data_IF_173475612452
#
_entry.id   IF_173475612452
#
_cell.length_a   1.000
_cell.length_b   1.000
_cell.length_c   1.000
_cell.angle_alpha   90.00
_cell.angle_beta   90.00
_cell.angle_gamma   90.00
#
_symmetry.space_group_name_H-M   'P 1'
#
loop_
_entity.id
_entity.type
_entity.pdbx_description
1 polymer ?
#
# COMPACT_ATOMS: atom_id res chain seq x y z
N UNK A 1 -11.31 -64.32 17.66
CA UNK A 1 -11.46 -63.46 16.21
C UNK A 1 -9.92 -63.17 15.68
N UNK A 2 -9.12 -63.77 15.41
CA UNK A 2 -8.78 -64.45 13.83
C UNK A 2 -7.72 -63.25 13.09
N UNK A 3 -7.08 -62.61 13.58
CA UNK A 3 -5.68 -62.47 12.99
C UNK A 3 -5.32 -63.09 11.33
N UNK A 4 -5.75 -64.01 11.22
CA UNK A 4 -5.65 -64.67 9.55
C UNK A 4 -6.58 -63.66 8.63
N UNK A 5 -7.61 -62.87 9.30
CA UNK A 5 -8.38 -61.92 8.39
C UNK A 5 -7.75 -60.93 8.01
N UNK A 6 -7.32 -60.46 9.23
CA UNK A 6 -6.38 -58.81 9.03
C UNK A 6 -5.09 -59.20 7.97
N UNK A 7 -4.25 -60.07 7.94
CA UNK A 7 -3.41 -60.61 7.22
C UNK A 7 -3.51 -60.78 6.04
N UNK A 8 -4.67 -61.04 5.33
CA UNK A 8 -5.48 -61.62 4.26
C UNK A 8 -5.95 -60.28 3.50
N UNK A 9 -6.54 -58.98 4.50
CA UNK A 9 -6.59 -58.05 3.88
C UNK A 9 -5.58 -57.23 3.44
N UNK A 10 -4.81 -57.15 4.81
CA UNK A 10 -3.48 -56.44 4.09
C UNK A 10 -2.35 -56.57 3.26
N UNK A 11 -2.54 -58.15 2.40
CA UNK A 11 -1.59 -58.61 1.77
C UNK A 11 -3.00 -58.00 0.42
N UNK A 12 -4.15 -58.47 0.48
CA UNK A 12 -5.37 -57.60 -0.98
C UNK A 12 -4.88 -56.98 -1.35
N UNK A 13 -4.60 -55.64 0.09
CA UNK A 13 -4.48 -54.15 -0.31
C UNK A 13 -3.38 -53.53 -0.46
N UNK A 14 -2.07 -54.16 -0.34
CA UNK A 14 -0.73 -54.10 -1.06
C UNK A 14 -1.00 -54.82 -2.32
N UNK A 15 -1.31 -55.79 -2.87
CA UNK A 15 -1.72 -56.10 -4.22
C UNK A 15 -2.27 -55.14 -5.05
N UNK A 16 -3.31 -54.63 -4.48
CA UNK A 16 -4.07 -54.15 -4.80
C UNK A 16 -3.45 -52.34 -5.26
N UNK A 17 -2.38 -51.81 -4.26
CA UNK A 17 -2.00 -50.57 -4.85
C UNK A 17 -0.60 -50.54 -5.16
N UNK A 18 0.69 -51.93 -5.36
CA UNK A 18 1.38 -52.40 -6.60
C UNK A 18 0.88 -52.82 -8.02
N UNK A 19 -0.47 -52.87 -8.10
CA UNK A 19 -0.82 -53.20 -9.43
C UNK A 19 -1.32 -51.74 -10.39
N UNK A 20 -1.02 -50.47 -9.65
CA UNK A 20 -1.11 -48.88 -10.03
C UNK A 20 -0.50 -48.42 -10.48
N UNK A 21 0.04 -49.08 -11.97
CA UNK A 21 1.12 -47.89 -13.04
C UNK A 21 -0.03 -46.94 -13.00
N UNK A 22 0.83 -45.15 -13.27
CA UNK A 22 0.39 -43.99 -13.22
C UNK A 22 0.11 -44.36 -15.16
N UNK A 23 -1.14 -44.57 -15.63
CA UNK A 23 -1.14 -44.27 -17.30
C UNK A 23 -0.89 -42.91 -17.48
N UNK A 24 0.18 -42.67 -18.19
CA UNK A 24 0.75 -41.25 -18.83
C UNK A 24 -0.44 -40.76 -19.97
N UNK A 25 -1.11 -41.14 -20.11
CA UNK A 25 -1.77 -40.87 -21.23
C UNK A 25 -3.53 -40.06 -21.38
N UNK A 26 -4.06 -40.54 -20.55
CA UNK A 26 -5.36 -40.06 -20.23
C UNK A 26 -5.79 -38.38 -20.04
N UNK A 27 -4.80 -37.99 -19.21
CA UNK A 27 -4.37 -36.12 -19.11
C UNK A 27 -3.90 -35.72 -20.14
N UNK A 28 -3.40 -35.99 -20.87
CA UNK A 28 -3.15 -35.21 -22.60
C UNK A 28 -4.22 -35.71 -23.58
N UNK A 29 -4.89 -36.97 -23.29
CA UNK A 29 -6.07 -36.83 -24.42
C UNK A 29 -7.12 -36.48 -23.71
N UNK A 30 -7.58 -36.11 -22.69
CA UNK A 30 -8.45 -34.68 -22.41
C UNK A 30 -7.99 -33.30 -22.31
N UNK A 31 -7.06 -32.73 -22.37
CA UNK A 31 -6.58 -31.59 -22.46
C UNK A 31 -6.76 -31.30 -24.42
N UNK A 32 -6.38 -32.34 -25.03
CA UNK A 32 -6.94 -32.01 -26.10
C UNK A 32 -8.11 -32.22 -27.10
N UNK A 33 -9.42 -32.91 -26.44
CA UNK A 33 -10.33 -32.85 -26.39
C UNK A 33 -11.12 -30.81 -25.94
N UNK A 34 -10.94 -30.39 -24.95
CA UNK A 34 -11.27 -29.74 -24.37
C UNK A 34 -10.81 -28.47 -24.85
N UNK A 35 -9.39 -27.96 -25.41
CA UNK A 35 -9.17 -27.43 -26.68
C UNK A 35 -9.69 -26.76 -27.45
N UNK A 36 -10.56 -28.11 -28.60
CA UNK A 36 -10.72 -28.03 -29.67
C UNK A 36 -12.40 -27.90 -29.36
N UNK A 37 -13.10 -27.60 -28.50
CA UNK A 37 -14.39 -27.33 -28.31
C UNK A 37 -14.66 -25.84 -27.57
N UNK A 38 -13.27 -25.75 -27.09
CA UNK A 38 -13.19 -24.08 -26.91
C UNK A 38 -13.16 -23.10 -28.00
N UNK A 39 -12.57 -23.52 -28.66
CA UNK A 39 -12.07 -22.58 -29.88
C UNK A 39 -13.58 -22.37 -31.03
N UNK A 40 -14.14 -23.78 -30.77
CA UNK A 40 -15.47 -24.03 -31.77
C UNK A 40 -16.76 -22.59 -31.05
N UNK A 41 -16.45 -22.88 -29.72
CA UNK A 41 -17.88 -21.98 -29.27
C UNK A 41 -17.42 -20.54 -29.33
N UNK A 42 -16.00 -19.94 -29.16
CA UNK A 42 -15.31 -18.61 -29.53
C UNK A 42 -15.97 -18.09 -30.95
N UNK A 43 -15.50 -19.22 -31.60
CA UNK A 43 -15.89 -18.63 -32.91
C UNK A 43 -17.12 -18.51 -33.27
N UNK A 44 -18.00 -19.21 -32.84
CA UNK A 44 -19.63 -18.43 -32.45
C UNK A 44 -20.09 -17.39 -31.78
N UNK A 45 -19.48 -17.24 -31.02
CA UNK A 45 -20.12 -15.53 -29.81
C UNK A 45 -19.16 -14.35 -30.88
N UNK A 46 -17.93 -14.73 -31.15
CA UNK A 46 -17.94 -13.45 -32.01
C UNK A 46 -18.59 -12.94 -32.77
N UNK A 47 -18.94 -14.03 -33.61
CA UNK A 47 -19.62 -13.40 -35.09
C UNK A 47 -21.32 -12.45 -34.78
N UNK A 48 -21.82 -13.65 -33.37
CA UNK A 48 -23.08 -12.80 -32.79
C UNK A 48 -22.69 -10.95 -31.97
N UNK A 49 -21.86 -11.34 -31.61
CA UNK A 49 -21.43 -9.98 -30.48
C UNK A 49 -21.52 -8.99 -31.81
N UNK A 50 -20.71 -9.18 -33.02
CA UNK A 50 -20.36 -8.23 -33.78
C UNK A 50 -21.49 -7.41 -34.92
N UNK A 51 -22.26 -8.79 -34.90
CA UNK A 51 -23.92 -8.22 -35.79
C UNK A 51 -24.90 -7.57 -34.87
N UNK A 52 -25.00 -7.77 -33.49
CA UNK A 52 -25.37 -6.80 -32.55
C UNK A 52 -25.04 -5.47 -32.44
N UNK A 53 -23.48 -5.22 -32.76
CA UNK A 53 -23.09 -3.75 -32.35
C UNK A 53 -23.44 -3.05 -33.35
N UNK A 54 -23.02 -3.92 -34.83
CA UNK A 54 -23.89 -3.39 -35.99
C UNK A 54 -25.06 -2.77 -36.33
N UNK A 55 -26.29 -3.93 -35.55
CA UNK A 55 -27.41 -3.26 -35.81
C UNK A 55 -27.80 -2.41 -34.50
N UNK A 56 -27.56 -2.27 -33.83
CA UNK A 56 -27.55 -1.07 -32.90
C UNK A 56 -27.11 0.38 -33.34
N UNK A 57 -25.57 0.30 -33.70
CA UNK A 57 -25.11 1.59 -34.48
C UNK A 57 -24.94 2.17 -35.23
N UNK A 58 -25.30 1.44 -36.50
CA UNK A 58 -25.90 1.64 -37.71
C UNK A 58 -27.49 2.84 -37.72
N UNK A 59 -28.09 2.42 -36.86
CA UNK A 59 -29.54 3.70 -37.09
C UNK A 59 -29.16 4.77 -36.54
N UNK A 60 -27.97 4.84 -35.19
CA UNK A 60 -27.74 6.05 -34.44
C UNK A 60 -26.71 6.79 -35.41
N UNK A 61 -25.62 6.13 -36.40
CA UNK A 61 -24.95 6.77 -37.30
C UNK A 61 -25.58 7.49 -38.12
N UNK A 62 -26.77 6.61 -39.25
CA UNK A 62 -27.38 7.24 -40.36
C UNK A 62 -28.37 8.38 -39.73
N UNK A 63 -29.47 8.56 -39.09
CA UNK A 63 -30.15 9.11 -38.63
C UNK A 63 -29.80 10.52 -36.96
N UNK A 64 -28.27 10.76 -37.31
CA UNK A 64 -27.86 12.04 -36.80
C UNK A 64 -28.55 13.37 -37.42
N UNK A 65 -29.25 14.04 -36.66
CA UNK A 65 -29.64 15.70 -37.34
C UNK A 65 -28.31 16.29 -36.92
N UNK A 66 -28.08 17.10 -38.04
CA UNK A 66 -27.23 18.41 -37.77
C UNK A 66 -27.46 19.42 -37.31
N UNK A 67 -26.93 19.31 -35.86
CA UNK A 67 -27.26 20.71 -35.19
C UNK A 67 -26.41 21.95 -35.73
N UNK A 68 -27.43 22.70 -36.76
CA UNK A 68 -26.71 24.24 -37.30
C UNK A 68 -25.84 24.87 -35.71
N UNK A 69 -24.46 25.14 -36.24
CA UNK A 69 -23.55 25.91 -35.55
C UNK A 69 -24.38 27.02 -35.57
N UNK A 70 -24.55 27.36 -33.96
CA UNK A 70 -24.59 28.79 -33.81
C UNK A 70 -23.30 29.68 -33.26
N UNK A 71 -22.86 30.80 -34.45
CA UNK A 71 -21.18 31.52 -34.12
C UNK A 71 -20.96 31.48 -32.94
N UNK A 72 -20.47 30.96 -31.75
CA UNK A 72 -19.77 31.35 -30.94
C UNK A 72 -19.44 33.12 -30.70
N UNK A 73 -20.48 33.70 -29.90
CA UNK A 73 -19.43 35.16 -29.53
C UNK A 73 -18.12 34.69 -28.62
N UNK A 74 -17.15 35.62 -28.68
CA UNK A 74 -15.50 35.47 -28.20
C UNK A 74 -16.32 35.74 -26.58
N UNK A 75 -15.85 34.46 -25.50
CA UNK A 75 -15.87 34.54 -24.07
C UNK A 75 -14.66 35.69 -23.84
N UNK A 76 -14.81 36.30 -22.63
CA UNK A 76 -13.95 37.46 -22.60
C UNK A 76 -12.69 36.41 -21.84
N UNK A 77 -11.34 37.04 -21.81
CA UNK A 77 -10.01 35.79 -22.11
C UNK A 77 -9.87 35.66 -20.67
N UNK A 78 -10.57 34.12 -20.17
CA UNK A 78 -9.87 33.79 -18.90
C UNK A 78 -8.52 34.35 -18.36
N UNK A 79 -8.12 34.33 -17.88
CA UNK A 79 -7.11 34.85 -17.54
C UNK A 79 -6.57 33.13 -16.91
N UNK A 80 -5.83 32.39 -17.83
CA UNK A 80 -5.19 31.30 -17.23
C UNK A 80 -3.90 31.07 -16.41
N UNK A 81 -4.68 30.41 -15.41
CA UNK A 81 -3.76 29.89 -14.03
C UNK A 81 -2.66 29.11 -14.58
N UNK A 82 -1.54 29.91 -14.66
CA UNK A 82 -0.33 29.06 -15.04
C UNK A 82 0.08 27.77 -14.73
N UNK A 83 0.21 26.91 -15.71
CA UNK A 83 0.67 25.04 -14.90
C UNK A 83 1.71 25.28 -14.27
N UNK A 84 1.78 24.76 -13.46
CA UNK A 84 3.03 24.21 -12.47
C UNK A 84 4.08 24.32 -13.19
N UNK A 85 4.83 24.52 -12.65
CA UNK A 85 6.51 24.38 -13.09
C UNK A 85 6.76 22.71 -13.13
N UNK A 86 7.51 22.08 -13.99
CA UNK A 86 8.04 20.78 -14.25
C UNK A 86 9.14 20.68 -13.85
N UNK A 87 9.94 19.78 -13.28
CA UNK A 87 11.66 19.45 -12.85
C UNK A 87 11.72 18.51 -13.76
N UNK A 88 13.11 18.70 -14.08
CA UNK A 88 13.33 17.56 -15.29
C UNK A 88 13.45 16.54 -15.20
N UNK A 89 12.90 15.11 -15.74
CA UNK A 89 12.91 13.95 -15.76
C UNK A 89 14.10 13.31 -15.76
N UNK A 90 14.85 12.58 -14.47
CA UNK A 90 15.60 11.99 -14.27
C UNK A 90 16.11 11.26 -15.25
N UNK A 91 17.30 10.97 -15.73
CA UNK A 91 18.15 10.38 -16.64
C UNK A 91 18.00 9.13 -16.32
N UNK A 92 18.66 8.22 -17.79
CA UNK A 92 18.54 6.98 -17.28
C UNK A 92 19.60 6.00 -16.17
N UNK A 93 20.69 7.30 -15.86
CA UNK A 93 21.05 6.69 -14.63
C UNK A 93 20.98 7.40 -13.38
N UNK A 94 19.47 7.49 -13.00
CA UNK A 94 19.26 7.85 -11.65
C UNK A 94 19.01 7.19 -10.61
N UNK A 95 19.62 6.62 -10.54
CA UNK A 95 20.41 5.48 -9.72
C UNK A 95 21.66 5.42 -9.05
N UNK A 96 22.03 6.51 -10.06
CA UNK A 96 23.48 7.07 -9.34
C UNK A 96 24.08 8.04 -8.36
N UNK A 97 22.38 8.90 -7.75
CA UNK A 97 22.08 9.70 -7.14
C UNK A 97 21.15 9.80 -6.94
N UNK A 98 20.39 10.36 -5.26
CA UNK A 98 19.40 10.97 -4.83
C UNK A 98 18.40 11.35 -5.33
N UNK A 99 17.12 10.78 -5.87
CA UNK A 99 16.15 11.34 -6.67
C UNK A 99 15.68 12.36 -5.39
N UNK A 100 15.86 13.74 -5.27
CA UNK A 100 15.55 14.68 -5.14
C UNK A 100 14.09 14.70 -5.32
N UNK A 101 12.77 14.98 -4.47
CA UNK A 101 11.59 15.50 -4.48
C UNK A 101 11.78 17.23 -4.02
N UNK A 102 10.59 17.70 -4.22
CA UNK A 102 10.45 19.09 -3.80
C UNK A 102 9.97 19.43 -2.52
N UNK A 103 10.63 20.60 -1.70
CA UNK A 103 10.24 20.47 -0.18
C UNK A 103 11.48 19.45 0.52
N UNK A 104 12.76 19.16 0.19
CA UNK A 104 13.92 18.88 0.63
C UNK A 104 13.58 16.90 0.84
N UNK A 105 12.94 16.08 0.10
CA UNK A 105 12.33 15.40 0.20
C UNK A 105 13.63 14.67 -0.47
N UNK A 106 13.01 13.20 -0.45
CA UNK A 106 14.00 11.63 -1.14
C UNK A 106 13.30 10.31 -1.46
N UNK A 107 13.30 9.84 -2.47
CA UNK A 107 12.61 8.26 -2.63
C UNK A 107 14.01 8.05 -2.07
N UNK A 108 13.18 7.03 -0.78
CA UNK A 108 14.33 6.31 -0.51
C UNK A 108 13.85 4.70 -0.50
N UNK A 109 12.75 4.58 -1.00
CA UNK A 109 12.76 2.76 -1.93
C UNK A 109 11.70 2.79 -3.09
N UNK A 110 11.99 1.88 -3.56
CA UNK A 110 10.72 2.05 -4.94
C UNK A 110 10.94 0.43 -4.68
N UNK A 111 9.67 -0.27 -4.57
CA UNK A 111 9.42 -1.66 -4.34
C UNK A 111 8.08 -2.33 -4.79
N UNK A 112 8.55 -3.16 -5.07
CA UNK A 112 6.70 -4.13 -5.52
C UNK A 112 6.34 -5.43 -4.21
N UNK A 113 5.03 -4.83 -4.24
CA UNK A 113 4.32 -5.82 -2.49
C UNK A 113 4.43 -7.11 -3.15
N UNK A 114 3.67 -7.50 -5.12
CA UNK A 114 3.39 -8.25 -5.44
C UNK A 114 4.55 -9.38 -6.02
N UNK A 115 6.03 -8.80 -5.74
CA UNK A 115 7.33 -9.78 -6.09
C UNK A 115 8.80 -9.19 -5.51
N UNK A 116 8.81 -9.59 -4.11
CA UNK A 116 9.76 -10.22 -3.54
C UNK A 116 11.03 -9.61 -3.87
N UNK A 117 11.97 -9.47 -3.65
CA UNK A 117 13.59 -9.18 -4.56
C UNK A 117 13.15 -8.39 -5.74
N UNK A 118 12.59 -7.35 -5.76
CA UNK A 118 12.71 -6.49 -7.19
C UNK A 118 12.57 -5.01 -6.83
N UNK A 119 13.63 -3.99 -6.23
CA UNK A 119 13.35 -2.65 -5.80
C UNK A 119 14.59 -2.20 -5.90
N UNK A 120 14.80 -0.86 -5.26
CA UNK A 120 15.56 -0.20 -5.35
C UNK A 120 15.20 0.84 -3.82
N UNK A 121 16.72 0.88 -3.04
CA UNK A 121 16.56 1.27 -1.82
C UNK A 121 18.06 2.50 -1.59
N UNK A 122 17.79 3.45 -0.94
CA UNK A 122 18.96 4.09 -1.23
C UNK A 122 19.69 4.17 -0.08
N UNK A 123 21.43 3.92 -0.43
CA UNK A 123 21.73 3.90 0.26
C UNK A 123 22.27 5.65 0.75
N UNK A 124 22.48 5.90 1.82
CA UNK A 124 22.13 7.55 2.15
C UNK A 124 23.43 7.64 2.70
N UNK A 125 24.44 6.45 2.79
CA UNK A 125 25.83 7.24 3.22
C UNK A 125 26.63 6.91 1.78
N UNK A 126 26.13 6.42 1.17
CA UNK A 126 27.12 6.25 -0.17
C UNK A 126 26.19 7.50 -1.06
N UNK A 127 24.77 7.43 -1.11
CA UNK A 127 24.60 8.95 -2.11
C UNK A 127 24.15 8.01 -3.36
N UNK A 128 23.68 6.31 -3.34
CA UNK A 128 23.20 5.86 -4.74
C UNK A 128 22.25 4.72 -3.90
N UNK A 129 21.54 4.22 -5.26
CA UNK A 129 20.31 3.49 -4.93
C UNK A 129 21.26 1.83 -5.06
N UNK A 130 20.81 0.89 -3.89
CA UNK A 130 20.97 -0.42 -4.33
C UNK A 130 19.90 -0.75 -5.13
N UNK A 131 20.36 -2.12 -5.43
CA UNK A 131 19.05 -2.91 -5.97
C UNK A 131 18.96 -3.86 -4.35
N UNK A 132 17.23 -3.86 -4.31
CA UNK A 132 16.69 -4.91 -3.32
C UNK A 132 16.55 -6.18 -2.93
N UNK A 133 17.80 -6.59 -3.38
CA UNK A 133 17.57 -7.94 -3.47
C UNK A 133 17.94 -9.16 -2.40
N UNK A 134 18.10 -10.27 -2.39
CA UNK A 134 17.98 -11.15 -1.19
C UNK A 134 17.26 -11.04 -0.02
N UNK A 135 16.31 -10.28 0.17
CA UNK A 135 14.91 -10.15 0.64
C UNK A 135 13.74 -10.10 0.25
N UNK A 136 12.24 -10.47 1.50
CA UNK A 136 10.95 -10.30 0.44
C UNK A 136 10.59 -9.20 0.60
N UNK A 137 10.89 -8.55 2.07
CA UNK A 137 10.60 -7.21 1.69
C UNK A 137 11.56 -6.25 2.41
N UNK A 138 11.59 -5.08 1.90
CA UNK A 138 12.87 -3.95 2.59
C UNK A 138 12.04 -2.43 2.66
N UNK A 139 12.05 -2.34 3.75
CA UNK A 139 11.65 -0.87 4.55
C UNK A 139 12.63 -0.33 5.10
N UNK A 140 13.02 0.65 4.08
CA UNK A 140 14.12 1.66 4.63
C UNK A 140 14.01 2.94 5.98
N UNK A 141 14.79 3.21 6.88
CA UNK A 141 14.52 3.74 7.79
C UNK A 141 14.46 5.23 7.23
N UNK A 142 13.55 5.95 7.78
CA UNK A 142 13.43 7.32 7.33
C UNK A 142 14.47 8.35 7.27
N UNK A 143 15.35 7.80 8.09
CA UNK A 143 16.80 8.90 8.34
C UNK A 143 17.73 7.52 9.06
N UNK A 144 19.34 7.93 8.91
CA UNK A 144 20.49 6.85 8.97
C UNK A 144 20.32 5.94 7.51
N UNK A 145 21.29 4.53 7.87
CA UNK A 145 21.38 3.35 7.15
C UNK A 145 21.01 2.36 7.36
N UNK A 146 19.90 2.57 8.45
CA UNK A 146 19.39 1.47 8.80
C UNK A 146 17.85 0.98 7.41
N UNK A 147 17.95 -0.49 7.16
CA UNK A 147 16.46 -1.27 6.76
C UNK A 147 15.83 -2.41 7.06
N UNK A 148 14.48 -2.01 7.49
CA UNK A 148 13.57 -3.76 8.27
C UNK A 148 13.73 -4.56 6.72
N UNK A 149 14.09 -5.65 6.80
CA UNK A 149 14.01 -6.16 6.50
C UNK A 149 13.26 -7.85 6.56
N UNK A 150 12.34 -8.74 5.67
CA UNK A 150 11.57 -9.69 5.79
C UNK A 150 12.18 -10.68 4.93
N UNK A 151 11.98 -11.95 5.41
CA UNK A 151 12.20 -13.02 4.49
C UNK A 151 11.25 -14.69 5.01
N UNK A 152 11.13 -14.89 4.46
CA UNK A 152 9.70 -16.17 3.76
C UNK A 152 10.67 -17.23 4.50
N UNK A 153 11.78 -17.32 4.72
CA UNK A 153 12.30 -18.55 5.46
C UNK A 153 12.85 -17.93 6.87
N UNK A 154 12.40 -17.22 7.87
CA UNK A 154 12.26 -16.46 8.89
C UNK A 154 11.08 -15.66 9.06
N UNK A 155 10.14 -16.11 9.37
CA UNK A 155 8.59 -15.65 8.72
C UNK A 155 7.71 -14.94 10.46
N UNK A 156 8.95 -15.03 11.60
CA UNK A 156 8.79 -14.43 13.22
C UNK A 156 9.66 -13.75 13.21
N UNK A 157 10.72 -13.13 12.45
CA UNK A 157 11.73 -12.66 12.73
C UNK A 157 11.48 -11.41 11.23
N UNK A 158 12.20 -10.13 12.09
CA UNK A 158 12.58 -8.99 11.53
C UNK A 158 13.54 -9.07 11.07
N UNK A 159 14.69 -8.73 10.20
CA UNK A 159 16.23 -8.19 10.00
C UNK A 159 16.23 -6.55 10.59
N UNK A 160 17.54 -6.18 10.34
CA UNK A 160 17.73 -4.42 10.27
C UNK A 160 19.32 -4.69 10.07
N UNK A 161 19.03 -4.41 8.35
CA UNK A 161 20.10 -3.82 7.62
C UNK A 161 20.93 -2.81 7.94
N UNK A 162 22.18 -2.77 8.09
CA UNK A 162 22.88 -1.39 8.19
C UNK A 162 23.03 -1.41 6.53
N UNK A 163 22.85 -0.38 5.24
CA UNK A 163 23.11 -0.27 4.41
C UNK A 163 24.61 0.16 4.14
N UNK A 164 25.09 0.52 5.19
CA UNK A 164 26.49 1.25 4.90
C UNK A 164 27.62 0.46 4.86
N UNK A 165 27.22 -1.10 6.06
CA UNK A 165 28.42 -1.86 6.18
C UNK A 165 27.82 -3.43 5.53
N UNK A 166 26.53 -3.51 5.40
CA UNK A 166 25.85 -4.96 5.21
C UNK A 166 25.77 -5.67 6.34
N UNK A 167 25.80 -5.22 7.84
CA UNK A 167 25.26 -6.04 8.53
C UNK A 167 24.24 -6.26 8.84
N UNK A 168 23.99 -7.68 9.24
CA UNK A 168 22.28 -7.73 9.71
C UNK A 168 22.34 -8.77 10.65
N UNK A 169 20.74 -7.77 11.40
CA UNK A 169 20.97 -8.31 12.99
C UNK A 169 19.48 -8.89 12.82
N UNK A 170 18.92 -10.34 13.16
CA UNK A 170 17.56 -10.87 13.57
C UNK A 170 17.07 -10.81 14.77
N UNK A 171 16.11 -10.22 14.76
CA UNK A 171 14.92 -9.77 15.84
C UNK A 171 13.68 -10.88 16.18
N UNK A 172 12.86 -11.70 16.78
CA UNK A 172 11.76 -12.31 16.74
C UNK A 172 11.11 -11.72 16.93
N UNK A 173 10.11 -11.24 16.74
CA UNK A 173 8.41 -10.37 16.49
C UNK A 173 7.65 -11.34 16.30
N UNK A 174 7.72 -12.43 16.72
CA UNK A 174 6.35 -13.23 16.45
C UNK A 174 5.78 -13.21 14.77
N UNK A 175 4.84 -13.88 15.36
CA UNK A 175 3.89 -13.51 13.79
C UNK A 175 3.08 -12.03 13.92
N UNK A 176 4.06 -10.77 13.63
CA UNK A 176 3.54 -9.77 13.52
C UNK A 176 2.56 -10.06 11.54
N UNK A 177 1.77 -9.43 11.64
CA UNK A 177 1.28 -9.83 10.14
C UNK A 177 1.59 -8.53 9.25
N UNK A 178 1.82 -7.25 9.66
CA UNK A 178 1.61 -6.26 9.06
C UNK A 178 3.11 -6.21 8.62
N UNK A 179 3.45 -5.35 8.14
CA UNK A 179 4.28 -4.53 6.98
C UNK A 179 5.27 -3.35 8.65
N UNK A 180 6.39 -3.89 8.96
CA UNK A 180 7.01 -2.94 9.88
C UNK A 180 7.06 -1.29 9.20
N UNK A 181 6.44 -0.65 10.40
CA UNK A 181 6.58 0.98 10.12
C UNK A 181 7.51 1.54 10.79
N UNK A 182 8.23 2.15 10.08
CA UNK A 182 9.60 3.35 10.87
C UNK A 182 8.64 3.90 11.31
N UNK A 183 9.13 4.57 12.43
CA UNK A 183 8.92 5.94 13.29
C UNK A 183 9.57 7.17 12.62
N UNK A 184 9.58 8.11 12.65
CA UNK A 184 9.80 9.41 12.01
C UNK A 184 10.96 9.60 12.34
N UNK A 185 11.27 9.26 13.51
CA UNK A 185 13.13 9.45 14.11
C UNK A 185 14.22 8.26 13.04
N UNK A 186 13.32 6.97 13.04
CA UNK A 186 13.84 6.01 12.52
C UNK A 186 14.75 5.17 13.71
N UNK A 187 14.23 5.32 15.27
CA UNK A 187 14.60 4.85 15.90
C UNK A 187 13.87 3.63 16.67
N UNK A 188 12.59 3.20 16.14
CA UNK A 188 11.81 2.38 16.44
C UNK A 188 10.93 1.84 15.27
N UNK A 189 10.66 0.64 15.58
CA UNK A 189 9.73 0.08 14.58
C UNK A 189 8.26 -0.31 14.91
N UNK A 190 7.49 -0.12 14.72
CA UNK A 190 6.04 -0.85 14.85
C UNK A 190 5.30 -1.96 14.53
N UNK A 191 5.11 -2.79 14.50
CA UNK A 191 3.96 -3.73 14.37
C UNK A 191 2.99 -4.24 14.70
N UNK A 192 1.53 -4.66 13.61
CA UNK A 192 0.32 -4.91 14.40
C UNK A 192 0.60 -5.92 14.65
N UNK A 193 -0.13 -6.70 15.88
CA UNK A 193 -0.51 -7.90 16.36
C UNK A 193 -1.77 -8.17 16.38
N UNK A 194 -2.46 -9.41 15.75
CA UNK A 194 -3.59 -9.90 16.11
C UNK A 194 -3.30 -11.52 16.28
N UNK A 195 -1.90 -11.98 17.07
CA UNK A 195 -1.70 -13.77 17.53
C UNK A 195 -0.87 -13.39 18.65
N UNK A 196 -0.60 -12.63 19.10
CA UNK A 196 -0.13 -12.37 20.48
C UNK A 196 -1.60 -12.73 21.41
N UNK A 197 -2.33 -13.91 21.59
CA UNK A 197 -3.16 -14.22 21.92
C UNK A 197 -4.70 -13.08 21.86
N UNK A 198 -4.30 -11.94 21.74
CA UNK A 198 -5.36 -10.92 21.35
C UNK A 198 -4.43 -9.71 20.80
N UNK A 199 -5.29 -9.08 20.04
CA UNK A 199 -5.03 -7.92 19.28
C UNK A 199 -3.63 -6.51 20.33
N UNK A 200 -3.18 -5.84 19.52
CA UNK A 200 -2.03 -4.94 20.12
C UNK A 200 -1.15 -5.00 18.99
N UNK A 201 -0.01 -3.68 19.52
CA UNK A 201 1.13 -3.75 19.54
C UNK A 201 2.47 -3.93 19.34
N UNK A 202 3.45 -3.86 19.13
CA UNK A 202 5.02 -3.87 19.30
C UNK A 202 6.13 -3.02 18.68
N UNK A 203 6.47 -2.11 19.51
CA UNK A 203 7.94 -1.63 19.57
C UNK A 203 9.25 -2.31 19.70
N UNK A 204 10.08 -2.25 18.36
CA UNK A 204 11.43 -2.74 18.63
C UNK A 204 12.20 -1.46 18.60
N UNK A 205 13.10 -1.14 19.48
CA UNK A 205 14.19 -0.51 18.90
C UNK A 205 14.94 -0.78 18.26
N UNK A 206 15.91 0.07 17.77
CA UNK A 206 17.22 -0.20 16.80
C UNK A 206 18.06 -0.98 17.56
N UNK A 207 18.17 -0.56 18.94
CA UNK A 207 19.09 -1.69 19.91
C UNK A 207 18.83 -2.86 20.05
N UNK A 208 17.45 -3.46 19.41
CA UNK A 208 17.16 -4.52 20.11
C UNK A 208 15.81 -4.61 20.70
N UNK A 209 15.62 -3.60 21.59
CA UNK A 209 14.62 -3.58 22.67
C UNK A 209 13.46 -3.82 22.48
N UNK A 210 12.91 -4.84 22.82
CA UNK A 210 11.21 -4.99 22.27
C UNK A 210 10.67 -4.81 23.17
N UNK A 211 9.31 -4.26 23.04
CA UNK A 211 7.66 -4.17 23.85
C UNK A 211 6.79 -4.82 22.85
N UNK A 212 5.67 -5.26 23.88
CA UNK A 212 4.53 -5.33 23.03
C UNK A 212 3.74 -5.05 23.98
N UNK A 213 2.56 -5.00 23.61
CA UNK A 213 1.51 -4.01 24.28
C UNK A 213 -0.05 -4.45 23.98
N UNK A 214 -0.56 -5.11 24.48
CA UNK A 214 -2.31 -5.91 24.19
C UNK A 214 -3.18 -4.41 24.22
N UNK A 215 -4.24 -4.51 23.47
CA UNK A 215 -4.83 -3.60 23.32
C UNK A 215 -6.43 -4.24 23.37
N UNK A 216 -7.45 -3.59 24.45
CA UNK A 216 -8.58 -4.78 24.42
C UNK A 216 -9.36 -3.73 23.42
N UNK A 217 -9.78 -4.96 22.13
CA UNK A 217 -10.68 -5.03 21.24
C UNK A 217 -12.17 -4.29 21.86
N UNK A 218 -13.06 -4.44 22.58
CA UNK A 218 -13.96 -4.37 23.28
C UNK A 218 -14.25 -2.83 23.36
N UNK A 219 -13.05 -2.13 24.06
CA UNK A 219 -12.93 -0.67 24.40
C UNK A 219 -12.51 0.19 23.16
N UNK A 220 -11.33 -0.31 22.54
CA UNK A 220 -10.83 0.46 20.93
C UNK A 220 -11.58 -0.24 19.90
N UNK A 221 -12.66 -0.46 19.70
CA UNK A 221 -13.30 -1.43 18.52
C UNK A 221 -12.62 -0.65 17.39
N UNK A 222 -12.38 -1.90 16.70
CA UNK A 222 -11.91 -1.53 15.23
C UNK A 222 -12.42 -2.62 14.39
N UNK A 223 -12.66 -2.01 12.61
CA UNK A 223 -13.01 -2.98 11.56
C UNK A 223 -12.71 -2.58 10.52
N UNK A 224 -12.32 -3.68 9.90
CA UNK A 224 -11.54 -3.44 7.93
C UNK A 224 -10.45 -3.42 8.44
N UNK A 225 -9.81 -2.09 8.42
CA UNK A 225 -8.29 -2.69 8.66
C UNK A 225 -7.46 -1.83 9.38
N UNK A 226 -7.03 -2.46 10.41
CA UNK A 226 -6.72 -2.24 12.17
C UNK A 226 -5.21 -2.22 12.24
N UNK A 227 -4.52 -1.44 11.15
CA UNK A 227 -3.03 -1.80 11.24
C UNK A 227 -2.83 -0.06 12.77
N UNK A 228 -1.63 -0.32 13.21
CA UNK A 228 -1.16 0.75 14.05
C UNK A 228 -0.05 1.44 13.16
N UNK A 229 -0.25 3.10 13.59
CA UNK A 229 0.44 4.14 12.58
C UNK A 229 1.42 4.44 13.51
N UNK A 230 2.16 5.26 13.09
CA UNK A 230 2.98 6.30 14.25
C UNK A 230 2.39 7.96 14.18
N UNK A 231 2.09 8.09 15.36
CA UNK A 231 2.31 10.01 15.30
C UNK A 231 3.07 10.62 14.68
N UNK A 232 2.78 11.73 14.35
CA UNK A 232 3.61 12.77 13.66
C UNK A 232 5.49 12.66 14.43
N UNK A 233 5.49 12.70 16.04
CA UNK A 233 6.33 13.19 16.21
C UNK A 233 7.40 11.44 16.89
N UNK A 234 6.82 10.50 16.75
CA UNK A 234 7.04 9.31 16.67
C UNK A 234 6.64 8.54 17.78
N UNK A 235 6.17 9.41 18.69
CA UNK A 235 5.92 9.10 20.68
C UNK A 235 4.74 8.03 21.05
N UNK A 236 3.58 7.86 19.81
CA UNK A 236 2.51 7.47 20.04
C UNK A 236 2.40 6.40 18.94
N UNK A 237 1.64 5.30 19.23
CA UNK A 237 0.82 4.44 18.45
C UNK A 237 -0.46 4.38 18.53
N UNK A 238 -1.04 4.65 16.68
CA UNK A 238 -2.22 5.40 16.75
C UNK A 238 -2.80 4.07 16.05
N UNK A 239 -4.09 4.37 16.46
CA UNK A 239 -5.13 2.69 15.83
C UNK A 239 -6.40 3.94 15.53
N UNK A 240 -7.02 2.98 14.50
CA UNK A 240 -8.07 3.60 13.79
C UNK A 240 -9.56 2.92 14.44
N UNK A 241 -10.15 3.68 15.27
CA UNK A 241 -11.52 3.19 15.35
C UNK A 241 -12.97 3.34 15.00
N UNK A 242 -13.10 2.26 14.81
CA UNK A 242 -14.90 2.22 14.07
C UNK A 242 -15.99 3.15 15.16
N UNK A 243 -16.70 4.06 14.33
CA UNK A 243 -17.76 3.74 15.15
C UNK A 243 -18.62 3.11 15.15
N UNK A 244 -19.58 2.34 16.06
CA UNK A 244 -20.99 1.95 16.79
C UNK A 244 -22.03 2.07 15.11
N UNK A 245 -22.11 2.09 14.61
CA UNK A 245 -23.02 2.18 13.39
C UNK A 245 -22.94 0.71 12.41
N UNK A 246 -24.05 0.68 11.95
CA UNK A 246 -24.08 -0.70 11.25
C UNK A 246 -23.29 -0.99 10.01
N UNK A 247 -23.02 -2.21 10.04
CA UNK A 247 -21.79 -2.56 8.98
C UNK A 247 -22.79 -2.96 7.63
N UNK A 248 -21.91 -2.38 7.15
CA UNK A 248 -21.84 -2.41 5.60
C UNK A 248 -21.22 -3.25 4.52
N UNK A 249 -20.84 -4.52 3.87
CA UNK A 249 -19.68 -4.97 3.66
C UNK A 249 -19.92 -4.40 2.42
N UNK A 250 -20.10 -3.57 1.55
CA UNK A 250 -20.22 -2.85 0.16
C UNK A 250 -19.00 -1.54 0.31
N UNK A 251 -19.05 -0.89 1.92
CA UNK A 251 -18.26 0.14 2.11
C UNK A 251 -17.21 -0.16 3.28
N UNK A 252 -16.55 0.81 3.07
CA UNK A 252 -15.89 0.80 4.46
C UNK A 252 -16.53 1.38 5.62
N UNK A 253 -16.27 0.55 6.89
CA UNK A 253 -17.65 1.39 7.87
C UNK A 253 -16.40 2.13 8.46
N UNK A 254 -17.91 3.55 8.86
CA UNK A 254 -17.36 4.76 9.60
C UNK A 254 -16.67 4.78 10.32
N UNK A 255 -15.23 5.40 10.55
CA UNK A 255 -14.15 5.92 11.57
C UNK A 255 -15.00 6.88 12.43
N UNK A 256 -14.72 6.89 13.82
CA UNK A 256 -15.11 7.68 14.94
C UNK A 256 -13.91 8.65 14.92
N UNK A 257 -13.07 7.92 14.85
CA UNK A 257 -11.50 8.84 15.47
C UNK A 257 -10.39 7.85 15.13
N UNK A 258 -9.39 8.28 15.78
CA UNK A 258 -8.00 7.59 16.13
C UNK A 258 -7.84 7.56 17.53
N UNK A 259 -7.32 6.49 18.24
CA UNK A 259 -6.98 6.22 19.66
C UNK A 259 -5.41 6.37 19.39
N UNK A 260 -4.73 7.00 20.54
CA UNK A 260 -2.96 7.25 20.31
C UNK A 260 -2.76 6.54 21.71
N UNK A 261 -1.98 5.98 21.60
CA UNK A 261 -1.44 5.12 22.49
C UNK A 261 0.71 5.21 22.86
N UNK A 262 1.21 5.80 24.30
CA UNK A 262 2.24 5.66 24.35
C UNK A 262 3.18 4.11 23.93
N UNK A 263 3.83 4.98 22.84
CA UNK A 263 4.85 3.50 22.52
C UNK A 263 5.88 3.27 23.45
N UNK A 264 6.02 4.50 24.46
CA UNK A 264 7.17 3.58 26.09
C UNK A 264 6.37 2.70 26.89
N UNK A 265 5.01 2.56 27.22
CA UNK A 265 4.00 2.31 28.27
C UNK A 265 2.72 1.34 27.49
N UNK A 266 2.56 1.73 26.40
CA UNK A 266 1.12 0.72 25.58
C UNK A 266 -0.07 1.66 26.34
N UNK A 267 0.10 2.62 27.18
CA UNK A 267 -1.06 3.39 27.96
C UNK A 267 -1.89 4.07 26.44
N UNK A 268 -3.45 4.12 26.71
CA UNK A 268 -3.89 5.38 25.95
C UNK A 268 -3.46 6.58 26.49
N UNK A 269 -3.49 7.63 25.20
CA UNK A 269 -3.28 9.03 25.90
C UNK A 269 -4.36 9.86 25.03
N UNK A 270 -4.77 9.74 24.08
CA UNK A 270 -5.43 10.50 23.78
C UNK A 270 -6.55 9.70 22.73
N UNK A 271 -7.68 10.97 22.14
CA UNK A 271 -8.55 10.53 21.18
C UNK A 271 -8.51 11.89 20.48
N UNK A 272 -8.28 10.93 18.97
CA UNK A 272 -8.46 12.13 18.10
C UNK A 272 -9.69 12.10 16.91
N UNK A 273 -10.71 13.00 17.02
CA UNK A 273 -12.26 12.48 16.25
C UNK A 273 -12.14 13.39 14.69
N UNK A 274 -11.24 12.00 14.21
CA UNK A 274 -10.82 12.49 12.63
C UNK A 274 -11.99 11.03 11.60
N UNK A 275 -12.90 11.52 10.64
CA UNK A 275 -13.61 10.44 10.07
C UNK A 275 -12.94 9.56 9.15
N UNK A 276 -11.58 9.01 9.04
CA UNK A 276 -11.09 8.12 8.61
C UNK A 276 -9.73 7.65 8.76
N UNK A 277 -9.18 7.17 8.51
CA UNK A 277 -7.19 6.25 8.93
C UNK A 277 -6.07 7.21 7.79
N UNK A 278 -5.72 7.54 9.06
CA UNK A 278 -3.96 8.42 8.45
C UNK A 278 -3.34 7.38 7.88
N UNK A 279 -2.59 7.14 6.83
CA UNK A 279 -1.66 6.20 6.09
C UNK A 279 -0.64 6.15 6.78
N UNK A 280 0.32 7.10 7.59
CA UNK A 280 1.18 7.20 8.13
C UNK A 280 1.61 8.65 8.87
N UNK A 281 2.85 8.71 10.12
CA UNK A 281 3.10 9.63 10.47
C UNK A 281 2.98 11.21 9.90
N UNK A 282 3.35 11.05 8.58
CA UNK A 282 3.64 11.92 7.79
C UNK A 282 2.29 12.38 7.15
N UNK A 283 1.91 12.10 7.76
CA UNK A 283 -0.18 12.62 6.82
C UNK A 283 -0.95 13.67 8.22
N UNK A 284 0.05 13.82 9.09
CA UNK A 284 -0.30 14.59 10.22
C UNK A 284 0.37 16.32 9.61
N UNK A 285 -0.15 17.16 10.18
CA UNK A 285 0.44 18.38 9.49
C UNK A 285 1.48 18.96 10.93
N UNK A 286 2.85 19.47 10.85
CA UNK A 286 3.92 19.76 11.42
C UNK A 286 3.39 20.31 12.93
N UNK A 287 2.46 21.24 13.09
CA UNK A 287 1.72 21.74 13.66
C UNK A 287 0.52 21.16 14.61
N UNK A 288 0.45 19.60 14.14
CA UNK A 288 -0.89 18.27 14.60
C UNK A 288 -2.36 19.32 14.51
N UNK A 289 -2.59 20.24 13.80
CA UNK A 289 -3.96 21.18 13.70
C UNK A 289 -5.14 20.31 12.72
N UNK A 290 -4.17 19.79 11.15
CA UNK A 290 -4.51 19.22 10.40
C UNK A 290 -3.76 18.00 10.10
N UNK A 291 -5.02 16.90 9.66
CA UNK A 291 -4.56 15.51 9.03
C UNK A 291 -5.40 15.08 7.76
N UNK A 292 -4.42 14.23 7.33
CA UNK A 292 -4.95 14.48 5.71
C UNK A 292 -5.59 12.12 5.94
N UNK A 293 -6.48 12.02 5.87
CA UNK A 293 -7.22 10.92 6.04
C UNK A 293 -7.71 10.03 5.19
N UNK A 294 -7.64 8.43 4.78
CA UNK A 294 -8.78 8.08 3.94
C UNK A 294 -9.76 7.75 4.84
N UNK A 295 -10.96 8.73 4.29
CA UNK A 295 -12.29 8.42 4.62
C UNK A 295 -13.05 7.10 4.02
N UNK A 296 -14.31 7.31 4.27
CA UNK A 296 -15.30 5.57 3.59
C UNK A 296 -14.79 5.88 2.15
N UNK A 297 -14.83 6.76 1.66
CA UNK A 297 -15.04 6.93 -0.18
C UNK A 297 -13.92 7.96 -0.14
N UNK A 298 -13.73 9.35 0.30
CA UNK A 298 -12.84 10.00 -0.27
C UNK A 298 -11.66 10.68 0.48
N UNK A 299 -10.65 10.48 0.14
CA UNK A 299 -9.40 11.31 1.05
C UNK A 299 -9.98 12.52 1.76
N UNK A 300 -9.61 12.93 2.67
CA UNK A 300 -10.27 13.98 3.23
C UNK A 300 -8.71 14.99 4.16
N UNK A 301 -9.22 16.04 3.91
CA UNK A 301 -8.00 16.88 4.84
C UNK A 301 -9.22 17.63 5.74
N UNK A 302 -9.07 16.98 7.39
CA UNK A 302 -9.72 17.50 8.49
C UNK A 302 -8.81 18.11 9.37
N UNK A 303 -9.76 19.03 9.96
CA UNK A 303 -9.17 19.43 11.43
C UNK A 303 -9.13 18.62 12.48
N UNK A 304 -7.87 18.79 13.55
CA UNK A 304 -7.94 17.28 14.27
C UNK A 304 -8.51 17.90 15.55
N UNK A 305 -8.92 18.74 16.09
CA UNK A 305 -9.54 19.15 17.24
C UNK A 305 -10.86 19.17 16.74
N UNK A 306 -11.38 19.49 15.69
CA UNK A 306 -13.31 19.36 15.46
C UNK A 306 -13.52 17.99 15.03
N UNK A 307 -12.25 17.16 14.23
CA UNK A 307 -13.01 16.45 13.01
C UNK A 307 -13.68 17.04 11.80
N UNK A 308 -13.73 18.22 11.69
CA UNK A 308 -14.10 18.89 10.68
C UNK A 308 -13.65 18.59 9.62
N UNK A 309 -14.30 17.78 8.13
CA UNK A 309 -13.80 18.14 7.20
C UNK A 309 -13.59 19.29 6.21
N UNK A 310 -12.29 19.93 6.13
CA UNK A 310 -11.88 21.02 5.11
C UNK A 310 -11.99 21.12 3.90
N UNK A 311 -11.96 19.81 3.14
CA UNK A 311 -11.94 19.15 1.76
C UNK A 311 -11.43 17.95 1.58
N UNK A 312 -11.82 17.44 0.58
CA UNK A 312 -11.81 16.27 0.08
C UNK A 312 -9.80 16.29 -1.00
N UNK A 313 -9.19 15.41 -1.24
CA UNK A 313 -8.01 15.44 -1.32
C UNK A 313 -7.33 14.32 -3.15
N UNK A 314 -7.03 14.31 -3.74
CA UNK A 314 -6.68 13.38 -5.15
C UNK A 314 -6.45 12.24 -4.39
N UNK A 315 -5.87 12.18 -3.00
CA UNK A 315 -5.31 10.93 -2.35
C UNK A 315 -4.51 11.34 -0.61
N UNK A 316 -5.38 10.00 0.10
CA UNK A 316 -5.03 10.28 1.27
C UNK A 316 -3.19 9.90 1.46
N UNK A 317 -2.37 9.23 0.41
CA UNK A 317 -1.03 9.08 0.32
C UNK A 317 -0.39 10.20 0.54
N UNK A 318 -0.38 11.45 1.26
CA UNK A 318 0.53 12.28 1.59
C UNK A 318 1.54 12.51 2.51
N UNK A 319 2.50 13.59 2.44
CA UNK A 319 3.19 13.67 3.22
C UNK A 319 3.38 15.49 3.25
N UNK A 320 3.20 15.73 4.76
CA UNK A 320 3.24 16.81 4.75
C UNK A 320 4.62 17.52 5.02
N UNK A 321 4.98 19.10 3.98
CA UNK A 321 6.48 18.71 3.89
C UNK A 321 6.42 20.19 4.68
N UNK A 322 5.47 21.17 4.68
CA UNK A 322 5.30 22.45 5.92
C UNK A 322 3.85 22.71 6.47
N UNK A 323 3.36 23.27 7.31
CA UNK A 323 2.22 23.97 7.89
C UNK A 323 0.91 23.79 6.55
N UNK A 324 1.55 24.24 5.24
CA UNK A 324 0.31 24.58 4.20
C UNK A 324 1.33 24.18 2.91
N UNK A 325 1.83 22.93 2.82
CA UNK A 325 2.42 22.18 1.75
C UNK A 325 2.34 20.54 1.92
N UNK A 326 1.79 20.31 0.95
CA UNK A 326 1.58 18.85 0.63
C UNK A 326 2.48 18.11 -0.46
N UNK A 327 3.05 16.92 -0.74
CA UNK A 327 4.01 16.23 -1.53
C UNK A 327 2.69 14.94 -1.47
N UNK A 328 2.65 14.56 -2.81
CA UNK A 328 1.97 13.02 -2.95
C UNK A 328 2.33 12.88 -4.21
N UNK A 329 1.63 11.41 -4.50
CA UNK A 329 2.05 11.22 -5.71
C UNK A 329 0.91 11.37 -6.65
N UNK A 330 0.61 11.85 -8.38
CA UNK A 330 -0.98 11.80 -8.25
C UNK A 330 -0.97 10.51 -8.94
N UNK A 331 -2.78 10.70 -8.24
CA UNK A 331 -3.64 9.28 -8.57
C UNK A 331 -3.64 9.04 -10.46
N UNK A 332 -3.81 7.62 -10.46
CA UNK A 332 -4.32 7.29 -11.49
C UNK A 332 -3.32 7.34 -12.86
N UNK A 333 -2.21 7.00 -12.72
CA UNK A 333 -0.89 7.52 -13.95
C UNK A 333 0.06 8.35 -14.39
N UNK A 334 -0.18 8.78 -13.44
CA UNK A 334 0.47 10.19 -13.60
C UNK A 334 1.93 10.00 -13.02
N UNK A 335 2.66 9.84 -13.42
CA UNK A 335 3.99 9.11 -13.22
C UNK A 335 5.33 10.03 -12.58
N UNK A 336 4.62 10.59 -11.90
CA UNK A 336 5.59 12.01 -10.57
C UNK A 336 4.65 12.02 -9.82
N UNK A 337 5.53 13.01 -8.80
CA UNK A 337 5.25 13.08 -7.19
C UNK A 337 4.97 15.09 -7.57
N UNK A 338 3.97 15.45 -6.91
CA UNK A 338 3.21 16.87 -6.63
C UNK A 338 3.44 17.14 -5.82
N UNK A 339 4.24 18.55 -5.38
CA UNK A 339 3.79 19.56 -3.96
C UNK A 339 2.67 20.46 -4.38
N UNK A 340 2.29 20.95 -3.52
CA UNK A 340 0.25 21.21 -3.74
C UNK A 340 0.17 22.12 -2.43
N UNK A 341 0.03 23.14 -2.60
CA UNK A 341 -1.05 24.19 -1.48
C UNK A 341 -2.24 23.49 -1.13
N UNK A 342 -2.82 23.52 0.22
CA UNK A 342 -3.76 23.26 0.93
C UNK A 342 -4.79 23.14 0.23
N UNK A 343 -5.10 24.14 -0.89
CA UNK A 343 -6.18 24.71 -1.81
C UNK A 343 -6.40 23.62 -2.91
N UNK A 344 -5.21 22.91 -3.26
CA UNK A 344 -5.03 21.63 -4.28
C UNK A 344 -4.41 22.22 -5.40
N UNK A 345 -4.11 23.42 -5.29
CA UNK A 345 -3.10 24.22 -6.42
C UNK A 345 -1.62 23.93 -6.63
N UNK A 346 -1.24 22.66 -7.57
CA UNK A 346 -0.41 22.28 -7.37
C UNK A 346 1.08 23.19 -8.12
N UNK A 347 2.01 23.09 -7.02
CA UNK A 347 3.15 24.00 -7.10
C UNK A 347 4.22 23.54 -8.34
N UNK A 348 4.97 22.71 -7.90
CA UNK A 348 6.11 22.11 -8.22
C UNK A 348 5.82 20.52 -8.72
N UNK A 349 5.90 20.20 -9.84
CA UNK A 349 6.07 18.45 -10.63
C UNK A 349 6.86 17.95 -10.40
N UNK A 350 7.47 16.86 -10.29
CA UNK A 350 8.61 15.81 -10.21
C UNK A 350 8.37 14.39 -10.80
N UNK A 351 8.66 14.66 -12.02
CA UNK A 351 8.67 13.38 -13.09
C UNK A 351 9.35 12.02 -12.21
N UNK A 352 8.77 10.62 -11.85
CA UNK A 352 9.96 9.72 -11.52
C UNK A 352 10.18 9.02 -12.79
N UNK A 353 11.15 8.63 -12.70
CA UNK A 353 11.76 7.22 -13.51
C UNK A 353 10.67 6.26 -14.01
N UNK A 354 10.93 5.87 -15.28
CA UNK A 354 9.78 4.62 -15.81
C UNK A 354 9.66 3.47 -14.76
N UNK A 355 11.50 3.08 -14.10
CA UNK A 355 11.41 1.97 -13.07
C UNK A 355 10.89 2.16 -11.57
N UNK A 356 10.19 3.32 -11.50
CA UNK A 356 9.50 3.41 -10.39
C UNK A 356 7.98 4.17 -10.41
N UNK A 357 7.56 4.20 -11.92
CA UNK A 357 6.64 4.58 -12.01
C UNK A 357 5.18 3.48 -11.37
N UNK A 358 5.94 2.06 -11.42
CA UNK A 358 4.78 0.33 -11.40
C UNK A 358 5.13 0.58 -9.71
N UNK A 359 5.65 1.34 -9.26
CA UNK A 359 6.46 0.79 -7.56
C UNK A 359 5.76 1.35 -6.54
N UNK A 360 5.26 0.91 -5.72
CA UNK A 360 5.10 1.62 -4.44
C UNK A 360 6.63 2.15 -4.10
N UNK A 361 6.21 3.92 -3.46
CA UNK A 361 7.74 4.38 -3.60
C UNK A 361 7.49 5.37 -1.99
N UNK A 362 8.60 4.90 -1.43
CA UNK A 362 8.57 5.53 0.34
C UNK A 362 9.58 6.44 -0.12
N UNK A 363 9.49 7.31 0.56
CA UNK A 363 9.69 9.08 0.65
C UNK A 363 9.97 9.57 1.83
N UNK A 364 11.26 9.85 2.57
CA UNK A 364 11.55 10.41 3.83
C UNK A 364 12.54 11.97 3.27
N UNK A 365 12.47 12.66 4.33
CA UNK A 365 13.24 13.86 4.60
C UNK A 365 14.73 13.76 4.24
N UNK A 366 15.27 14.64 3.12
CA UNK A 366 16.31 14.39 2.33
C UNK A 366 17.69 14.10 3.77
#
# INVERSE_FOLDING_TARGET
>A
MTRPVEDVLRAAVHDLADGVRPAPDLAVRALGRGRRLRRRRRATAGVAALVAVVAVALPFVLLRPQLAAHPATPDPTATATPAPPVRPMPGPDWTAKPLALPGDWVVVAGTFTAAPGRGFVLDRARGRYLTAEGYDGVFPAPVGSLSAVTDEDRPREVGLVDLADGTTRWYEVGRALSPPEWSPDGRRLLFTTHRLDHFGFIVLETDGTKRAFRVDEKRYFCTDYCDFTWSRDGTEAVLPQTGRSSHDESLRDLRAGVRLFSADDGRPTRFVPVPGDPAGPWAWSPDGKLVVVQGQHDPLLVETGTGRVVRTLPTAEVVWISDDRLLYRRPNGAGDVVLADLTGRELVRQPLPKDLVDREITVAPR
#
